data_IF_880075896781
#
_entry.id   IF_880075896781
#
_cell.length_a   1.000
_cell.length_b   1.000
_cell.length_c   1.000
_cell.angle_alpha   90.00
_cell.angle_beta   90.00
_cell.angle_gamma   90.00
#
_symmetry.space_group_name_H-M   'P 1'
#
loop_
_entity.id
_entity.type
_entity.pdbx_description
1 polymer ?
#
# COMPACT_ATOMS: atom_id res chain seq x y z
N UNK A 1 22.92 -9.99 -10.87
CA UNK A 1 21.71 -9.91 -10.67
C UNK A 1 21.07 -8.86 -9.89
N UNK A 2 21.65 -7.64 -10.05
CA UNK A 2 21.34 -6.21 -9.01
C UNK A 2 20.56 -5.23 -9.91
N UNK A 3 20.80 -4.91 -10.77
CA UNK A 3 20.02 -3.63 -11.40
C UNK A 3 19.44 -3.36 -12.05
N UNK A 4 18.47 -3.90 -12.28
CA UNK A 4 17.41 -4.32 -13.95
C UNK A 4 16.27 -4.60 -12.64
N UNK A 5 15.73 -5.42 -11.82
CA UNK A 5 15.36 -5.35 -10.58
C UNK A 5 14.97 -4.39 -10.02
N UNK A 6 16.17 -3.42 -9.30
CA UNK A 6 15.90 -2.35 -8.51
C UNK A 6 15.33 -1.21 -9.85
N UNK A 7 15.75 -1.29 -10.77
CA UNK A 7 15.23 -0.11 -11.69
C UNK A 7 13.59 -0.22 -11.67
N UNK A 8 13.01 -1.42 -11.84
CA UNK A 8 11.45 -2.13 -12.62
C UNK A 8 10.99 -1.80 -11.22
N UNK A 9 11.34 -2.10 -9.90
CA UNK A 9 11.02 -1.25 -8.75
C UNK A 9 10.74 -0.27 -8.22
N UNK A 10 11.80 0.63 -8.74
CA UNK A 10 11.65 2.05 -8.41
C UNK A 10 10.88 2.73 -9.34
N UNK A 11 10.55 2.06 -10.50
CA UNK A 11 9.88 2.63 -11.92
C UNK A 11 8.15 2.56 -11.04
N UNK A 12 8.03 1.31 -10.72
CA UNK A 12 6.83 0.75 -9.90
C UNK A 12 6.67 1.72 -9.04
N UNK A 13 7.64 1.81 -8.10
CA UNK A 13 7.35 2.98 -6.62
C UNK A 13 6.78 4.67 -7.58
N UNK A 14 7.67 5.16 -8.42
CA UNK A 14 7.66 6.39 -8.51
C UNK A 14 5.88 6.39 -8.92
N UNK A 15 5.66 5.23 -10.13
CA UNK A 15 4.13 5.29 -10.20
C UNK A 15 3.19 5.51 -9.84
N UNK A 16 3.14 4.12 -8.41
CA UNK A 16 2.34 4.34 -6.68
C UNK A 16 2.20 5.59 -6.56
N UNK A 17 3.50 6.12 -6.00
CA UNK A 17 3.77 7.55 -5.82
C UNK A 17 3.42 8.24 -6.30
N UNK A 18 3.11 8.73 -7.21
CA UNK A 18 3.06 9.75 -7.76
C UNK A 18 1.38 10.18 -8.27
N UNK A 19 0.83 8.82 -7.77
CA UNK A 19 -1.22 8.48 -7.55
C UNK A 19 -1.59 9.19 -6.37
N UNK A 20 -0.76 8.79 -5.00
CA UNK A 20 -1.27 8.66 -3.50
C UNK A 20 -0.78 10.03 -3.43
N UNK A 21 0.65 10.80 -3.95
CA UNK A 21 0.70 12.51 -3.81
C UNK A 21 -0.34 13.49 -4.56
N UNK A 22 -1.44 12.99 -5.49
CA UNK A 22 -1.56 14.30 -6.19
C UNK A 22 -3.42 14.88 -5.92
N UNK A 23 -3.88 14.09 -4.77
CA UNK A 23 -5.00 14.14 -4.37
C UNK A 23 -5.51 14.12 -3.25
N UNK A 24 -5.01 13.45 -2.16
CA UNK A 24 -4.86 12.96 -0.85
C UNK A 24 -3.78 12.56 -0.04
N UNK A 25 -3.09 12.89 0.42
CA UNK A 25 -1.90 11.76 1.41
C UNK A 25 -2.80 10.65 2.23
N UNK A 26 -4.02 10.51 1.74
CA UNK A 26 -4.20 9.02 2.19
C UNK A 26 -5.34 7.98 1.24
N UNK A 27 -5.06 7.14 1.33
CA UNK A 27 -6.28 6.37 0.40
C UNK A 27 -7.04 6.73 0.25
N UNK A 28 -7.95 6.42 -1.33
CA UNK A 28 -9.00 7.00 -1.38
C UNK A 28 -10.15 5.99 -1.50
N UNK A 29 -10.60 4.84 -1.16
CA UNK A 29 -11.64 4.11 -0.47
C UNK A 29 -10.77 2.76 0.39
N UNK A 30 -11.84 2.57 1.12
CA UNK A 30 -11.42 1.11 2.51
C UNK A 30 -11.13 0.14 1.10
N UNK A 31 -10.26 -0.30 1.34
CA UNK A 31 -10.10 -2.53 0.66
C UNK A 31 -9.70 -3.09 1.66
N UNK A 32 -10.22 -4.52 1.44
CA UNK A 32 -9.66 -6.09 1.92
C UNK A 32 -9.05 -6.69 0.63
N UNK A 33 -8.08 -6.98 0.89
CA UNK A 33 -7.09 -8.24 0.31
C UNK A 33 -6.83 -9.23 0.70
N UNK A 34 -7.28 -10.33 0.35
CA UNK A 34 -6.24 -11.67 0.50
C UNK A 34 -4.98 -11.81 -0.51
N UNK A 35 -3.85 -12.17 0.21
CA UNK A 35 -2.88 -13.05 -0.50
C UNK A 35 -2.39 -14.15 0.40
N UNK A 36 -2.58 -15.01 -0.13
CA UNK A 36 -2.81 -16.65 0.53
C UNK A 36 -3.28 -16.55 1.78
N UNK A 37 -2.47 -16.75 2.96
CA UNK A 37 -3.31 -17.10 4.36
C UNK A 37 -2.95 -15.78 5.06
N UNK A 38 -2.70 -14.47 4.24
CA UNK A 38 -2.01 -13.06 4.99
C UNK A 38 -3.51 -12.57 4.26
N UNK A 39 -4.29 -11.71 4.86
CA UNK A 39 -5.19 -10.44 4.82
C UNK A 39 -5.00 -9.21 5.34
N UNK A 40 -5.01 -8.38 4.37
CA UNK A 40 -5.14 -6.87 4.68
C UNK A 40 -6.31 -6.23 4.51
N UNK A 41 -6.40 -5.35 6.20
CA UNK A 41 -7.42 -4.68 5.49
C UNK A 41 -7.33 -2.98 5.58
N UNK A 42 -7.32 -2.30 4.54
CA UNK A 42 -7.11 -1.16 4.57
C UNK A 42 -7.55 0.11 4.67
N UNK A 43 -8.09 0.94 5.40
CA UNK A 43 -9.53 2.16 5.94
C UNK A 43 -8.54 3.47 5.25
N UNK A 44 -9.20 3.94 4.92
CA UNK A 44 -8.88 5.90 4.97
C UNK A 44 -9.01 6.23 6.25
N UNK A 45 -7.98 7.40 6.64
CA UNK A 45 -8.59 7.94 8.06
C UNK A 45 -8.27 9.42 7.86
N UNK A 46 -9.41 10.72 8.57
CA UNK A 46 -8.81 12.29 8.29
C UNK A 46 -7.57 12.23 8.38
N UNK A 47 -7.05 13.21 7.86
CA UNK A 47 -5.89 14.16 7.52
C UNK A 47 -5.47 14.29 9.18
N UNK A 48 -3.91 14.12 9.59
CA UNK A 48 -3.55 14.33 11.09
C UNK A 48 -3.32 13.05 11.74
N UNK A 49 -4.26 11.57 11.47
CA UNK A 49 -4.56 10.63 12.07
C UNK A 49 -3.10 9.73 12.29
N UNK A 50 -2.39 10.23 11.23
CA UNK A 50 -1.17 9.07 10.93
C UNK A 50 -1.22 7.78 10.50
N UNK A 51 -0.09 7.21 10.51
CA UNK A 51 0.12 5.94 9.48
C UNK A 51 -0.31 4.78 10.97
N UNK A 52 -1.50 4.13 11.03
CA UNK A 52 -2.34 3.44 12.01
C UNK A 52 -1.71 1.62 11.37
N UNK A 53 -0.66 1.06 11.22
CA UNK A 53 -0.11 -0.14 11.07
C UNK A 53 0.66 -0.84 11.42
N UNK A 54 0.70 -1.75 11.13
CA UNK A 54 1.55 -2.97 11.73
C UNK A 54 3.28 -2.41 11.03
N UNK A 55 4.26 -2.99 11.89
CA UNK A 55 5.63 -2.65 11.60
C UNK A 55 6.25 -2.31 10.25
N UNK A 56 5.92 -3.97 9.28
CA UNK A 56 6.15 -3.74 7.74
C UNK A 56 5.35 -2.74 7.10
N UNK A 57 4.03 -2.78 7.46
CA UNK A 57 3.02 -2.38 6.61
C UNK A 57 3.26 -0.68 6.42
N UNK A 58 3.46 -0.21 7.99
CA UNK A 58 4.05 1.53 8.37
C UNK A 58 5.10 2.07 7.45
N UNK A 59 6.39 1.08 7.81
CA UNK A 59 7.74 1.21 6.84
C UNK A 59 7.17 0.93 5.59
N UNK A 60 6.61 0.29 4.90
CA UNK A 60 6.20 0.33 3.61
C UNK A 60 4.96 1.61 2.89
N UNK A 61 4.35 2.08 3.69
CA UNK A 61 3.63 2.98 3.95
C UNK A 61 4.24 4.79 3.96
N UNK A 62 5.34 5.18 4.92
CA UNK A 62 6.29 5.58 4.61
C UNK A 62 7.08 5.43 3.67
N UNK A 63 7.48 4.86 2.96
CA UNK A 63 7.89 4.98 2.11
C UNK A 63 7.55 5.20 0.64
N UNK A 64 5.89 5.37 0.79
CA UNK A 64 4.82 5.59 -0.18
C UNK A 64 4.25 7.17 -0.05
N UNK A 65 4.63 7.54 0.76
CA UNK A 65 4.49 9.06 0.93
C UNK A 65 3.19 9.03 1.62
N UNK A 66 2.54 7.76 1.82
CA UNK A 66 1.43 8.05 2.65
C UNK A 66 1.55 8.74 3.68
N UNK A 67 0.66 9.37 4.48
CA UNK A 67 0.69 9.98 5.76
C UNK A 67 -0.30 9.52 6.68
N UNK A 68 -1.49 9.03 6.26
CA UNK A 68 -3.09 8.83 6.60
C UNK A 68 -3.80 7.30 6.36
N UNK A 69 -3.12 6.73 7.00
CA UNK A 69 -3.60 5.29 6.49
C UNK A 69 -4.05 4.16 8.12
N UNK A 70 -5.56 3.65 8.18
CA UNK A 70 -4.86 2.66 9.02
C UNK A 70 -5.38 1.06 8.03
N UNK A 71 -4.09 0.47 8.96
CA UNK A 71 -4.39 -1.11 8.20
C UNK A 71 -3.61 -1.95 9.38
N UNK A 72 -4.91 -3.10 9.10
CA UNK A 72 -4.57 -4.20 9.72
C UNK A 72 -4.29 -5.38 8.92
N UNK A 73 -3.36 -6.11 9.34
CA UNK A 73 -2.97 -7.92 9.09
C UNK A 73 -3.84 -8.76 9.77
N UNK A 74 -4.72 -9.50 9.04
CA UNK A 74 -5.46 -10.71 9.69
C UNK A 74 -4.78 -12.22 9.06
N UNK A 75 -4.27 -13.09 10.11
CA UNK A 75 -4.37 -14.17 9.35
C UNK A 75 -2.26 -14.45 9.52
N UNK A 76 -1.43 -14.73 8.35
CA UNK A 76 -0.19 -14.96 8.73
C UNK A 76 0.69 -13.93 8.41
N UNK A 77 1.38 -13.33 9.28
CA UNK A 77 2.33 -12.47 9.70
C UNK A 77 3.80 -12.20 8.70
N UNK A 78 4.03 -13.44 7.82
CA UNK A 78 4.94 -13.76 7.39
C UNK A 78 5.30 -12.26 6.39
N UNK A 79 6.25 -11.42 6.37
CA UNK A 79 6.56 -10.25 5.71
C UNK A 79 6.67 -9.74 4.47
N UNK A 80 7.04 -11.22 3.17
CA UNK A 80 6.93 -11.11 2.49
C UNK A 80 5.61 -11.44 1.74
N UNK A 81 4.26 -12.10 2.30
CA UNK A 81 3.13 -12.37 2.03
C UNK A 81 2.45 -10.83 2.16
N UNK A 82 2.93 -10.63 3.47
CA UNK A 82 2.61 -8.77 3.80
C UNK A 82 2.65 -8.20 2.45
N UNK A 83 3.86 -7.75 2.38
CA UNK A 83 4.51 -7.41 1.49
C UNK A 83 3.38 -7.18 -0.13
N UNK A 84 3.75 -8.42 -0.36
CA UNK A 84 2.91 -8.83 -1.49
C UNK A 84 1.43 -8.45 -2.06
N UNK A 85 0.40 -8.60 -0.26
CA UNK A 85 -0.64 -8.55 -0.22
C UNK A 85 -0.54 -6.57 -0.42
N UNK A 86 0.14 -5.95 0.38
CA UNK A 86 0.30 -4.51 0.12
C UNK A 86 0.39 -4.00 -1.11
N UNK A 87 1.25 -4.26 -2.12
CA UNK A 87 0.97 -4.24 -3.30
C UNK A 87 0.39 -4.78 -4.07
N UNK A 88 -0.42 -5.73 -4.03
CA UNK A 88 -2.07 -6.03 -4.61
C UNK A 88 -2.67 -5.10 -4.22
N UNK A 89 -3.12 -4.64 -3.01
CA UNK A 89 -3.86 -3.87 -2.51
C UNK A 89 -3.78 -2.23 -3.43
N UNK A 90 -2.69 -1.99 -3.17
CA UNK A 90 -2.08 -0.88 -3.76
C UNK A 90 -2.45 -0.78 -5.63
N UNK A 91 -1.86 -1.85 -6.09
CA UNK A 91 -2.40 -2.18 -7.39
C UNK A 91 -4.24 -1.65 -7.68
N UNK A 92 -5.03 -2.68 -7.10
CA UNK A 92 -6.20 -2.50 -7.30
C UNK A 92 -6.80 -0.93 -6.80
N UNK A 93 -6.42 -0.42 -5.78
CA UNK A 93 -6.73 0.80 -5.36
C UNK A 93 -6.45 2.10 -7.15
N UNK A 94 -5.15 1.91 -7.40
CA UNK A 94 -5.00 2.80 -8.27
C UNK A 94 -5.73 2.03 -9.78
N UNK A 95 -5.63 0.80 -9.62
CA UNK A 95 -6.67 0.70 -10.71
C UNK A 95 -8.22 0.42 -11.01
N UNK A 96 -8.68 0.46 -9.57
CA UNK A 96 -10.32 1.33 -9.34
C UNK A 96 -10.51 2.54 -9.86
N UNK A 97 -9.06 3.58 -10.26
CA UNK A 97 -9.43 4.69 -11.09
C UNK A 97 -8.90 5.11 -11.87
N UNK A 98 -8.97 3.97 -13.04
CA UNK A 98 -8.85 3.77 -14.48
C UNK A 98 -9.80 3.49 -15.48
N UNK A 99 -11.44 3.72 -15.01
CA UNK A 99 -12.59 3.73 -15.35
C UNK A 99 -13.41 4.51 -15.18
N UNK A 100 -13.90 5.09 -16.09
CA UNK A 100 -14.64 6.77 -16.29
C UNK A 100 -15.87 6.70 -15.69
#
# INVERSE_FOLDING_TARGET
MGLIVKKSIQRAKKRLINYFLTKTNTIPTDIKVKYKSTQIFMKPTPKGSGIKAGSVLSSFFRFLEIKDVNAKIIGSRNKTNVLKAAFLALDLLTNKKYVS
#
